data_IF_983068799464
#
_entry.id   IF_983068799464
#
_cell.length_a   1.000
_cell.length_b   1.000
_cell.length_c   1.000
_cell.angle_alpha   90.00
_cell.angle_beta   90.00
_cell.angle_gamma   90.00
#
_symmetry.space_group_name_H-M   'P 1'
#
loop_
_entity.id
_entity.type
_entity.pdbx_description
1 polymer ?
#
# COMPACT_ATOMS: atom_id res chain seq x y z
N UNK A 1 -41.24 64.34 -57.20
CA UNK A 1 -41.36 63.09 -56.98
C UNK A 1 -40.35 62.16 -56.86
N UNK A 2 -40.03 61.33 -55.51
CA UNK A 2 -39.58 59.80 -55.25
C UNK A 2 -38.16 59.18 -56.03
N UNK A 3 -37.33 59.63 -55.29
CA UNK A 3 -35.73 58.59 -56.01
C UNK A 3 -36.14 57.18 -55.35
N UNK A 4 -35.68 56.38 -56.40
CA UNK A 4 -35.49 54.91 -55.75
C UNK A 4 -34.45 54.79 -54.80
N UNK A 5 -34.70 53.80 -53.93
CA UNK A 5 -34.06 53.28 -52.85
C UNK A 5 -33.29 52.16 -53.50
N UNK A 6 -32.21 52.08 -53.29
CA UNK A 6 -30.78 50.68 -53.67
C UNK A 6 -31.56 49.75 -52.62
N UNK A 7 -31.72 48.62 -53.74
CA UNK A 7 -32.18 47.22 -52.83
C UNK A 7 -30.52 46.55 -51.72
N UNK A 8 -30.74 46.25 -50.77
CA UNK A 8 -30.01 45.97 -50.00
C UNK A 8 -30.14 44.17 -50.08
N UNK A 9 -29.01 43.58 -50.19
CA UNK A 9 -27.93 42.04 -51.14
C UNK A 9 -28.70 41.39 -49.68
N UNK A 10 -29.53 40.47 -49.90
CA UNK A 10 -30.19 39.11 -49.14
C UNK A 10 -28.90 38.26 -48.69
N UNK A 11 -28.64 38.31 -46.89
CA UNK A 11 -27.47 37.91 -46.68
C UNK A 11 -27.93 36.20 -46.71
N UNK A 12 -27.73 35.13 -47.91
CA UNK A 12 -27.99 34.07 -47.48
C UNK A 12 -27.42 33.29 -46.26
N UNK A 13 -28.12 33.12 -45.11
CA UNK A 13 -27.62 32.36 -44.26
C UNK A 13 -27.44 30.85 -44.29
N UNK A 14 -26.28 30.26 -44.02
CA UNK A 14 -26.14 29.33 -44.27
C UNK A 14 -26.21 28.44 -43.35
N UNK A 15 -27.03 27.50 -43.20
CA UNK A 15 -27.56 27.09 -42.11
C UNK A 15 -26.72 25.38 -41.96
N UNK A 16 -25.73 26.30 -40.75
CA UNK A 16 -24.97 24.86 -40.38
C UNK A 16 -25.88 24.26 -39.48
N UNK A 17 -26.13 22.72 -40.17
CA UNK A 17 -26.76 21.95 -39.54
C UNK A 17 -25.62 21.38 -38.46
N UNK A 18 -25.90 21.85 -36.96
CA UNK A 18 -25.40 21.23 -35.69
C UNK A 18 -25.66 19.70 -35.59
N UNK A 19 -24.65 18.90 -35.89
CA UNK A 19 -24.36 17.21 -35.81
C UNK A 19 -24.20 16.83 -34.04
N UNK A 20 -25.07 16.89 -33.49
CA UNK A 20 -25.40 16.99 -32.30
C UNK A 20 -24.04 16.09 -31.82
N UNK A 21 -23.47 15.57 -30.89
CA UNK A 21 -22.53 14.78 -30.63
C UNK A 21 -23.05 13.42 -30.50
N UNK A 22 -22.95 12.13 -31.59
CA UNK A 22 -23.49 11.06 -30.39
C UNK A 22 -22.98 10.31 -29.54
N UNK A 23 -23.37 10.41 -28.80
CA UNK A 23 -23.24 10.01 -26.88
C UNK A 23 -22.47 9.30 -27.34
N UNK A 24 -21.39 8.84 -27.54
CA UNK A 24 -20.21 7.48 -27.08
C UNK A 24 -21.10 6.55 -26.15
N UNK A 25 -21.59 5.84 -25.70
CA UNK A 25 -22.40 5.35 -25.33
C UNK A 25 -21.34 4.38 -24.15
N UNK A 26 -20.25 4.95 -23.42
CA UNK A 26 -19.33 4.37 -22.31
C UNK A 26 -19.22 2.84 -22.39
N UNK A 27 -18.96 1.65 -22.52
CA UNK A 27 -19.19 0.44 -22.20
C UNK A 27 -19.62 0.23 -20.42
N UNK A 28 -20.68 -0.32 -20.41
CA UNK A 28 -20.77 -0.81 -19.22
C UNK A 28 -21.03 -2.54 -19.14
N UNK A 29 -20.40 -2.39 -17.88
CA UNK A 29 -20.24 -3.98 -17.55
C UNK A 29 -21.08 -4.31 -17.04
N UNK A 30 -21.96 -3.97 -16.56
CA UNK A 30 -23.43 -3.91 -14.97
C UNK A 30 -24.37 -4.31 -16.42
N UNK A 31 -24.64 -3.75 -17.64
CA UNK A 31 -25.58 -4.13 -18.52
C UNK A 31 -25.34 -5.27 -19.09
N UNK A 32 -23.86 -5.29 -19.77
CA UNK A 32 -23.24 -6.40 -20.07
C UNK A 32 -23.32 -7.73 -19.28
N UNK A 33 -23.27 -7.41 -17.86
CA UNK A 33 -23.39 -9.20 -16.99
C UNK A 33 -24.98 -9.05 -17.13
N UNK A 34 -25.66 -8.52 -17.43
CA UNK A 34 -27.30 -8.72 -17.08
C UNK A 34 -27.53 -9.64 -18.56
N UNK A 35 -26.94 -9.06 -19.71
CA UNK A 35 -26.49 -9.18 -21.22
C UNK A 35 -26.56 -10.95 -21.42
N UNK A 36 -25.30 -10.83 -20.93
CA UNK A 36 -24.97 -11.99 -20.92
C UNK A 36 -25.37 -13.15 -20.01
N UNK A 37 -26.23 -12.83 -18.92
CA UNK A 37 -26.78 -13.65 -18.05
C UNK A 37 -28.66 -14.16 -18.30
N UNK A 38 -28.72 -13.16 -19.56
CA UNK A 38 -30.03 -13.40 -20.05
C UNK A 38 -29.98 -14.36 -21.17
N UNK A 39 -28.66 -14.39 -22.00
CA UNK A 39 -28.50 -14.86 -23.57
C UNK A 39 -28.11 -15.72 -23.72
N UNK A 40 -26.50 -15.44 -22.79
CA UNK A 40 -25.24 -16.27 -23.12
C UNK A 40 -24.90 -17.77 -22.05
N UNK A 41 -25.48 -17.25 -20.76
CA UNK A 41 -25.18 -18.29 -19.71
C UNK A 41 -25.54 -19.41 -19.88
N UNK A 42 -26.72 -19.89 -20.74
CA UNK A 42 -27.30 -21.41 -20.91
C UNK A 42 -26.47 -21.62 -21.49
N UNK A 43 -25.66 -21.55 -22.76
CA UNK A 43 -24.86 -22.28 -23.34
C UNK A 43 -23.04 -21.85 -22.57
N UNK A 44 -22.80 -20.56 -22.32
CA UNK A 44 -21.43 -20.86 -21.88
C UNK A 44 -21.18 -20.53 -20.51
N UNK A 45 -21.65 -20.92 -19.89
CA UNK A 45 -21.94 -21.10 -17.95
C UNK A 45 -21.22 -19.62 -17.59
N UNK A 46 -20.73 -19.87 -16.63
CA UNK A 46 -19.86 -18.78 -16.23
C UNK A 46 -18.46 -18.58 -16.90
N UNK A 47 -18.36 -17.41 -17.51
CA UNK A 47 -17.23 -17.01 -18.33
C UNK A 47 -16.02 -17.07 -17.75
N UNK A 48 -16.09 -17.36 -15.83
CA UNK A 48 -13.96 -17.55 -15.39
C UNK A 48 -13.76 -18.88 -15.69
N UNK A 49 -14.96 -19.97 -16.11
CA UNK A 49 -14.54 -21.73 -16.91
C UNK A 49 -14.06 -21.55 -17.78
N UNK A 50 -14.46 -20.27 -18.74
CA UNK A 50 -13.83 -20.00 -20.00
C UNK A 50 -14.43 -21.29 -20.99
N UNK A 51 -15.82 -21.55 -20.69
CA UNK A 51 -16.44 -22.43 -21.24
C UNK A 51 -16.69 -22.16 -22.84
N UNK A 52 -16.34 -22.97 -23.91
CA UNK A 52 -16.85 -22.63 -25.51
C UNK A 52 -15.45 -21.34 -26.14
N UNK A 53 -14.49 -21.17 -24.75
CA UNK A 53 -13.49 -19.92 -25.33
C UNK A 53 -14.33 -18.63 -24.86
N UNK A 54 -15.14 -18.30 -24.45
CA UNK A 54 -15.93 -17.06 -24.15
C UNK A 54 -15.09 -15.80 -23.70
N UNK A 55 -13.93 -16.09 -23.43
CA UNK A 55 -12.89 -15.31 -22.88
C UNK A 55 -12.46 -14.69 -24.14
N UNK A 56 -12.71 -15.10 -25.23
CA UNK A 56 -11.85 -14.65 -26.79
C UNK A 56 -12.33 -13.22 -26.83
N UNK A 57 -13.43 -13.09 -26.07
CA UNK A 57 -14.83 -11.79 -26.28
C UNK A 57 -14.09 -11.20 -25.68
N UNK A 58 -13.25 -10.85 -24.54
CA UNK A 58 -12.87 -10.02 -23.23
C UNK A 58 -12.46 -8.61 -23.94
N UNK A 59 -13.13 -7.57 -23.92
CA UNK A 59 -12.76 -6.56 -24.53
C UNK A 59 -12.97 -6.22 -25.61
N UNK A 60 -13.62 -7.25 -26.42
CA UNK A 60 -13.62 -7.44 -27.90
C UNK A 60 -14.76 -8.42 -28.55
N UNK A 61 -15.75 -6.75 -28.60
CA UNK A 61 -17.17 -7.25 -29.26
C UNK A 61 -17.19 -7.98 -30.36
N UNK A 62 -16.35 -7.56 -31.23
CA UNK A 62 -16.34 -8.19 -32.67
C UNK A 62 -16.29 -9.75 -32.64
N UNK A 63 -15.57 -10.25 -31.42
CA UNK A 63 -15.52 -11.94 -31.53
C UNK A 63 -17.25 -12.09 -31.41
N UNK A 64 -17.92 -11.75 -30.46
CA UNK A 64 -19.03 -12.15 -30.70
C UNK A 64 -19.73 -11.11 -31.75
N UNK A 65 -19.91 -10.49 -32.51
CA UNK A 65 -20.37 -10.03 -33.79
C UNK A 65 -20.27 -10.97 -34.75
N UNK A 66 -18.81 -11.66 -34.61
CA UNK A 66 -18.74 -12.42 -36.24
C UNK A 66 -18.83 -13.93 -35.26
N UNK A 67 -19.12 -14.43 -34.22
CA UNK A 67 -19.62 -15.62 -34.16
C UNK A 67 -21.09 -15.87 -34.08
N UNK A 68 -22.06 -14.57 -34.33
CA UNK A 68 -23.39 -14.45 -34.61
C UNK A 68 -23.84 -14.53 -35.90
N UNK A 69 -22.89 -13.57 -36.50
CA UNK A 69 -23.00 -13.59 -37.91
C UNK A 69 -22.76 -14.80 -38.54
N UNK A 70 -21.55 -15.86 -38.16
CA UNK A 70 -21.50 -17.03 -38.62
C UNK A 70 -22.29 -18.27 -38.08
N UNK A 71 -23.64 -17.87 -37.11
CA UNK A 71 -24.25 -18.95 -36.81
C UNK A 71 -23.26 -19.95 -35.68
N UNK A 72 -22.33 -19.17 -35.31
CA UNK A 72 -21.36 -20.50 -34.65
C UNK A 72 -22.29 -21.15 -33.60
N UNK A 73 -22.50 -22.28 -33.15
CA UNK A 73 -22.85 -23.18 -31.89
C UNK A 73 -24.19 -22.66 -31.76
N UNK A 74 -24.94 -22.04 -33.06
CA UNK A 74 -26.36 -21.50 -33.12
C UNK A 74 -26.46 -20.20 -32.67
N UNK A 75 -25.34 -19.31 -32.42
CA UNK A 75 -25.73 -18.29 -32.03
C UNK A 75 -26.25 -17.15 -32.84
N UNK A 76 -26.61 -17.55 -34.24
CA UNK A 76 -27.37 -16.55 -35.04
C UNK A 76 -28.89 -16.02 -34.59
N UNK A 77 -29.04 -16.87 -33.74
CA UNK A 77 -30.84 -16.53 -33.12
C UNK A 77 -30.69 -14.90 -32.29
N UNK A 78 -29.34 -14.65 -31.75
CA UNK A 78 -29.01 -13.65 -31.22
C UNK A 78 -28.91 -12.34 -32.30
N UNK A 79 -28.74 -12.24 -33.43
CA UNK A 79 -28.23 -11.17 -34.90
C UNK A 79 -29.51 -10.12 -34.81
N UNK A 80 -30.83 -10.23 -34.50
CA UNK A 80 -31.90 -9.00 -34.41
C UNK A 80 -32.51 -9.16 -32.57
N UNK A 81 -31.78 -9.36 -31.73
CA UNK A 81 -31.69 -9.78 -30.08
C UNK A 81 -31.03 -8.29 -29.74
N UNK A 82 -29.54 -8.49 -30.06
CA UNK A 82 -28.28 -8.06 -29.60
C UNK A 82 -27.96 -7.01 -30.41
N UNK A 83 -27.96 -5.73 -30.01
CA UNK A 83 -27.89 -4.78 -31.02
C UNK A 83 -25.65 -4.15 -30.37
N UNK A 84 -25.60 -3.40 -31.39
CA UNK A 84 -23.59 -3.21 -31.38
C UNK A 84 -23.67 -2.66 -29.96
N UNK A 85 -24.24 -2.27 -29.26
CA UNK A 85 -23.74 -1.47 -27.80
C UNK A 85 -24.08 -2.43 -27.15
N UNK A 86 -25.21 -3.30 -26.86
CA UNK A 86 -25.12 -4.97 -26.06
C UNK A 86 -23.99 -5.81 -26.43
N UNK A 87 -23.29 -5.54 -27.26
CA UNK A 87 -22.32 -6.45 -27.49
C UNK A 87 -21.21 -5.65 -27.16
N UNK A 88 -20.95 -4.40 -26.83
CA UNK A 88 -20.06 -3.72 -26.71
C UNK A 88 -19.95 -3.72 -24.84
N UNK A 89 -21.49 -3.98 -24.29
CA UNK A 89 -21.45 -4.11 -23.11
C UNK A 89 -21.42 -5.56 -22.20
N UNK A 90 -21.36 -6.58 -23.22
CA UNK A 90 -21.12 -7.93 -23.02
C UNK A 90 -19.75 -8.22 -22.94
N UNK A 91 -19.04 -7.51 -24.17
CA UNK A 91 -17.58 -7.37 -24.40
C UNK A 91 -16.83 -6.89 -22.93
N UNK A 92 -16.88 -5.65 -22.61
CA UNK A 92 -16.57 -5.40 -21.24
C UNK A 92 -16.82 -5.99 -20.13
N UNK A 93 -18.18 -6.61 -19.97
CA UNK A 93 -18.64 -7.62 -18.66
C UNK A 93 -17.18 -9.09 -18.81
N UNK A 94 -17.31 -9.36 -20.32
CA UNK A 94 -15.89 -10.65 -20.01
C UNK A 94 -14.75 -10.49 -20.29
N UNK A 95 -14.24 -8.75 -20.35
CA UNK A 95 -13.18 -8.16 -19.47
C UNK A 95 -12.79 -8.32 -18.32
N UNK A 96 -13.80 -8.55 -17.28
CA UNK A 96 -14.06 -7.95 -16.14
C UNK A 96 -14.93 -8.48 -15.69
N UNK A 97 -14.92 -10.07 -15.60
CA UNK A 97 -16.38 -11.31 -15.24
C UNK A 97 -16.38 -10.93 -13.64
N UNK A 98 -15.69 -10.54 -13.27
CA UNK A 98 -15.12 -10.59 -11.35
C UNK A 98 -15.19 -9.17 -11.02
N UNK A 99 -16.11 -7.97 -11.92
CA UNK A 99 -16.10 -6.91 -11.79
C UNK A 99 -17.25 -6.53 -10.72
N UNK A 100 -17.91 -7.19 -10.20
CA UNK A 100 -19.54 -7.13 -9.46
C UNK A 100 -19.74 -8.13 -8.55
N UNK A 101 -18.20 -8.88 -8.33
CA UNK A 101 -18.10 -9.57 -7.07
C UNK A 101 -16.99 -8.85 -5.93
N UNK A 102 -17.33 -8.73 -4.19
CA UNK A 102 -16.18 -8.27 -3.40
C UNK A 102 -15.08 -8.75 -4.08
N UNK A 103 -14.34 -7.58 -4.50
CA UNK A 103 -12.69 -7.86 -4.27
C UNK A 103 -12.13 -6.90 -3.86
N UNK A 104 -11.30 -7.35 -2.54
CA UNK A 104 -10.58 -6.60 -1.78
C UNK A 104 -9.18 -6.03 -2.00
N UNK A 105 -8.72 -5.16 -1.95
CA UNK A 105 -6.82 -5.01 -2.00
C UNK A 105 -6.40 -4.35 -0.86
N UNK A 106 -4.97 -3.74 -0.51
CA UNK A 106 -4.21 -3.56 0.47
C UNK A 106 -3.50 -2.71 -0.44
N UNK A 107 -2.62 -1.16 -0.11
CA UNK A 107 -1.91 -0.53 -0.22
C UNK A 107 -0.64 -1.32 -0.11
N UNK A 108 -0.12 -2.08 0.68
CA UNK A 108 1.19 -2.66 1.20
C UNK A 108 0.84 -4.83 1.41
N UNK A 109 1.82 -5.41 1.67
CA UNK A 109 1.27 -6.92 1.82
C UNK A 109 2.61 -6.90 2.66
N UNK A 110 3.24 -6.15 3.12
CA UNK A 110 3.88 -5.81 4.25
C UNK A 110 4.50 -4.20 4.72
N UNK A 111 4.70 -4.32 6.39
CA UNK A 111 4.90 -3.43 6.55
C UNK A 111 5.95 -3.92 7.98
N UNK A 112 7.30 -3.39 7.42
CA UNK A 112 8.66 -3.11 8.15
C UNK A 112 8.47 -1.94 9.42
N UNK A 113 8.49 -2.07 10.58
CA UNK A 113 9.11 -0.44 11.49
C UNK A 113 10.40 -0.66 11.57
N UNK A 114 11.42 -1.54 10.93
CA UNK A 114 13.11 -1.35 11.43
C UNK A 114 12.91 -1.17 12.74
N UNK A 115 13.96 -0.26 12.85
CA UNK A 115 14.78 -0.26 14.30
C UNK A 115 13.81 0.40 15.40
N UNK A 116 13.23 0.51 16.46
CA UNK A 116 12.44 0.68 17.50
C UNK A 116 13.11 0.76 18.54
N UNK A 117 13.16 1.64 19.33
CA UNK A 117 13.67 1.39 20.39
C UNK A 117 12.57 0.35 21.55
N UNK A 118 13.17 -0.04 22.41
CA UNK A 118 12.49 -1.05 23.43
C UNK A 118 11.77 0.11 24.44
N UNK A 119 10.45 -0.34 24.36
CA UNK A 119 9.73 0.72 25.06
C UNK A 119 9.30 1.46 24.20
N UNK A 120 9.70 1.86 23.06
CA UNK A 120 9.09 3.03 22.48
C UNK A 120 7.88 2.32 21.48
N UNK A 121 7.11 3.26 20.68
CA UNK A 121 6.35 2.95 19.72
C UNK A 121 6.48 3.15 18.05
N UNK A 122 6.97 2.21 17.08
CA UNK A 122 6.23 2.85 15.95
C UNK A 122 5.31 2.70 15.55
N UNK A 123 5.00 3.32 13.92
CA UNK A 123 3.73 3.41 13.70
C UNK A 123 3.53 3.06 12.21
N UNK A 124 2.92 2.36 11.75
CA UNK A 124 2.75 2.09 10.26
C UNK A 124 1.24 2.20 9.90
N UNK A 125 0.69 2.24 8.28
CA UNK A 125 -0.49 1.75 7.86
C UNK A 125 -0.63 0.98 6.39
N UNK A 126 -1.19 0.65 6.70
CA UNK A 126 -2.37 -0.36 5.22
C UNK A 126 -3.66 0.63 5.09
N UNK A 127 -3.88 0.63 4.15
CA UNK A 127 -4.85 0.82 3.25
C UNK A 127 -5.76 -0.05 2.76
N UNK A 128 -7.06 -0.64 2.92
CA UNK A 128 -7.97 -1.77 3.13
C UNK A 128 -8.77 -0.81 2.12
N UNK A 129 -9.29 -1.24 0.28
CA UNK A 129 -10.14 -0.60 -0.77
C UNK A 129 -10.86 -2.25 -1.09
N UNK A 130 -11.96 -1.57 -1.18
CA UNK A 130 -12.76 -2.34 -2.13
C UNK A 130 -12.65 -1.82 -3.34
N UNK A 131 -12.09 -2.96 -4.70
CA UNK A 131 -11.36 -2.55 -5.97
C UNK A 131 -12.59 -2.97 -6.42
N UNK A 132 -13.29 -3.53 -6.41
CA UNK A 132 -14.74 -3.49 -6.96
C UNK A 132 -15.58 -2.59 -6.77
N UNK A 133 -17.22 -2.48 -7.78
CA UNK A 133 -18.22 -1.91 -7.42
C UNK A 133 -18.97 -2.64 -6.63
N UNK A 134 -18.83 -3.85 -5.99
CA UNK A 134 -19.48 -4.62 -5.45
C UNK A 134 -18.93 -3.94 -3.81
N UNK A 135 -20.07 -4.10 -2.50
CA UNK A 135 -19.90 -3.95 -1.37
C UNK A 135 -19.27 -5.13 -0.43
N UNK A 136 -18.15 -4.95 -0.01
CA UNK A 136 -17.10 -5.49 0.64
C UNK A 136 -17.02 -5.54 2.05
N UNK A 137 -17.76 -6.41 2.68
CA UNK A 137 -17.87 -7.17 3.98
C UNK A 137 -16.38 -7.39 4.53
N UNK A 138 -15.86 -6.81 5.73
CA UNK A 138 -14.99 -6.91 6.70
C UNK A 138 -15.82 -7.87 7.67
N UNK A 139 -15.47 -9.23 8.19
CA UNK A 139 -15.84 -9.78 9.13
C UNK A 139 -14.82 -10.19 10.46
N UNK A 140 -13.49 -9.74 10.11
CA UNK A 140 -12.58 -9.75 11.15
C UNK A 140 -11.01 -9.24 10.59
N UNK A 141 -10.65 -8.54 11.57
CA UNK A 141 -9.49 -8.10 11.39
C UNK A 141 -8.37 -8.29 12.86
N UNK A 142 -7.56 -9.20 12.94
CA UNK A 142 -6.67 -10.06 13.61
C UNK A 142 -5.02 -9.99 13.72
N UNK A 143 -4.33 -9.40 14.81
CA UNK A 143 -3.06 -9.60 14.45
C UNK A 143 -3.21 -11.79 15.17
N UNK A 144 -2.47 -12.37 14.07
CA UNK A 144 -2.21 -13.86 14.07
C UNK A 144 -2.29 -14.29 15.76
N UNK A 145 -0.88 -13.55 16.23
CA UNK A 145 -0.65 -14.31 17.82
C UNK A 145 -1.71 -13.73 18.61
N UNK A 146 -3.14 -12.96 18.17
CA UNK A 146 -4.34 -12.42 19.16
C UNK A 146 -3.48 -11.54 20.35
N UNK A 147 -2.59 -10.84 20.01
CA UNK A 147 -2.16 -9.90 20.65
C UNK A 147 -0.88 -9.99 21.78
N UNK A 148 -0.28 -11.55 21.59
CA UNK A 148 0.70 -11.74 22.40
C UNK A 148 2.07 -11.58 22.02
N UNK A 149 2.03 -10.60 20.77
CA UNK A 149 3.01 -9.94 19.86
C UNK A 149 2.97 -7.77 20.72
N UNK A 150 3.96 -7.70 20.03
CA UNK A 150 4.23 -6.19 20.57
C UNK A 150 3.87 -5.74 19.15
N UNK A 151 2.70 -6.18 18.38
CA UNK A 151 1.99 -6.28 17.14
C UNK A 151 0.32 -5.20 17.89
N UNK A 152 0.28 -4.12 17.36
CA UNK A 152 -1.51 -3.87 17.98
C UNK A 152 -1.50 -3.56 16.52
N UNK A 153 -3.73 -2.98 16.18
CA UNK A 153 -3.87 -2.41 15.23
C UNK A 153 -4.88 -1.40 15.39
N UNK A 154 -5.27 -0.95 14.94
CA UNK A 154 -6.45 -0.15 15.27
C UNK A 154 -6.85 0.75 13.76
N UNK A 155 -8.55 1.18 13.63
CA UNK A 155 -9.01 1.73 12.84
C UNK A 155 -10.18 2.22 12.67
N UNK A 156 -11.14 2.51 11.83
CA UNK A 156 -12.20 3.48 11.80
C UNK A 156 -13.61 2.02 11.23
N UNK A 157 -14.50 2.89 11.16
CA UNK A 157 -15.75 1.93 10.18
C UNK A 157 -15.29 0.27 9.85
N UNK A 158 -15.68 0.31 8.99
CA UNK A 158 -15.19 -1.18 8.46
C UNK A 158 -13.46 -1.67 8.88
N UNK A 159 -12.55 -0.76 9.01
CA UNK A 159 -11.23 -0.74 9.71
C UNK A 159 -11.17 -1.41 11.11
N UNK A 160 -11.82 -1.10 11.55
CA UNK A 160 -12.08 -1.31 13.18
C UNK A 160 -12.47 -2.85 13.36
N UNK A 161 -12.50 -3.73 12.62
CA UNK A 161 -12.46 -5.00 12.77
C UNK A 161 -13.34 -5.71 12.00
N UNK A 162 -14.65 -5.02 11.72
CA UNK A 162 -16.09 -5.33 11.47
C UNK A 162 -17.02 -4.23 10.80
N UNK A 163 -16.88 -4.51 9.84
CA UNK A 163 -18.44 -3.78 8.95
C UNK A 163 -18.43 -3.63 7.57
N UNK A 164 -18.78 -2.72 6.78
CA UNK A 164 -18.86 -2.57 5.41
C UNK A 164 -18.32 -1.43 4.61
N UNK A 165 -17.59 -2.07 3.33
CA UNK A 165 -17.13 -0.75 2.78
C UNK A 165 -17.55 -0.76 1.09
N UNK A 166 -18.01 0.21 1.11
CA UNK A 166 -18.74 0.70 -0.77
C UNK A 166 -17.69 0.25 -1.43
N UNK A 167 -18.41 -0.60 -2.49
CA UNK A 167 -17.68 0.01 -3.71
C UNK A 167 -16.73 0.97 -4.04
N UNK A 168 -15.89 0.69 -4.61
CA UNK A 168 -14.57 1.84 -4.81
C UNK A 168 -14.38 2.55 -3.77
N UNK A 169 -15.09 2.39 -2.41
CA UNK A 169 -14.51 2.88 -1.28
C UNK A 169 -13.21 2.26 -0.60
N UNK A 170 -12.36 3.08 0.02
CA UNK A 170 -11.26 2.28 1.18
C UNK A 170 -11.06 3.45 2.44
N UNK A 171 -10.49 2.33 3.62
CA UNK A 171 -10.56 2.74 4.75
C UNK A 171 -8.98 1.94 5.00
N UNK A 172 -8.26 3.11 5.88
CA UNK A 172 -6.91 2.87 6.60
C UNK A 172 -7.34 2.02 8.20
N UNK A 173 -6.01 1.15 8.27
CA UNK A 173 -5.72 0.29 9.50
C UNK A 173 -4.21 1.03 9.72
N UNK A 174 -3.96 1.79 10.90
CA UNK A 174 -3.32 1.54 11.55
C UNK A 174 -2.61 0.56 12.36
N UNK A 175 -0.98 0.62 11.88
CA UNK A 175 -0.25 -0.76 12.57
C UNK A 175 1.05 -0.09 13.70
N UNK A 176 0.69 -0.68 14.95
CA UNK A 176 1.80 -0.44 15.73
C UNK A 176 2.72 -1.15 16.06
N UNK A 177 4.11 -0.98 16.19
CA UNK A 177 4.80 -1.80 17.03
C UNK A 177 5.67 -1.04 18.28
N UNK A 178 5.46 -1.63 19.45
CA UNK A 178 6.08 -1.48 20.66
C UNK A 178 7.14 -2.91 21.32
N UNK A 179 8.06 -2.45 20.57
CA UNK A 179 9.11 -3.93 21.15
C UNK A 179 9.15 -4.02 22.66
N UNK A 180 9.34 -5.12 23.57
CA UNK A 180 9.57 -5.31 24.99
C UNK A 180 11.00 -6.00 24.91
N UNK A 181 11.92 -6.65 23.82
CA UNK A 181 13.41 -6.61 23.56
C UNK A 181 13.91 -6.60 22.52
N UNK A 182 15.16 -6.68 22.61
CA UNK A 182 16.07 -5.78 21.36
C UNK A 182 15.73 -7.19 19.96
N UNK A 183 14.78 -8.23 20.18
CA UNK A 183 14.67 -8.94 19.62
C UNK A 183 14.13 -8.88 18.29
N UNK A 184 14.21 -9.42 17.02
CA UNK A 184 13.86 -8.71 16.01
C UNK A 184 12.13 -9.68 15.95
N UNK A 185 11.13 -9.64 15.56
CA UNK A 185 9.66 -10.05 15.78
C UNK A 185 9.51 -10.19 14.66
N UNK A 186 8.23 -11.00 14.44
CA UNK A 186 7.41 -11.20 12.65
C UNK A 186 6.02 -11.68 13.66
N UNK A 187 4.95 -11.05 12.73
CA UNK A 187 3.66 -11.43 13.17
C UNK A 187 3.41 -11.59 11.49
N UNK A 188 1.56 -11.10 11.71
CA UNK A 188 0.76 -10.83 10.30
C UNK A 188 -0.30 -10.31 11.22
N UNK A 189 -1.00 -9.13 10.04
CA UNK A 189 -2.24 -9.02 10.07
C UNK A 189 -3.04 -9.63 9.42
N UNK A 190 -4.12 -10.51 9.33
CA UNK A 190 -5.37 -11.28 8.90
C UNK A 190 -6.34 -10.33 8.59
N UNK A 191 -6.89 -10.21 7.17
CA UNK A 191 -8.26 -9.62 7.05
C UNK A 191 -9.27 -10.09 6.47
N UNK A 192 -10.07 -10.82 7.14
CA UNK A 192 -11.04 -11.78 6.75
C UNK A 192 -12.35 -10.74 5.93
N UNK A 193 -12.73 -11.42 4.77
CA UNK A 193 -13.95 -10.67 4.55
C UNK A 193 -14.64 -11.46 3.30
N UNK A 194 -15.75 -11.06 2.72
CA UNK A 194 -16.35 -11.71 1.44
C UNK A 194 -15.92 -11.54 0.43
N UNK A 195 -14.65 -11.13 -0.17
CA UNK A 195 -13.78 -10.62 -1.18
C UNK A 195 -13.63 -12.31 -1.58
N UNK A 196 -13.57 -12.54 -2.82
CA UNK A 196 -13.26 -13.91 -3.66
C UNK A 196 -12.18 -14.13 -3.36
N UNK A 197 -11.36 -13.62 -2.57
CA UNK A 197 -10.01 -13.92 -1.85
C UNK A 197 -10.15 -14.93 -0.26
N UNK A 198 -10.99 -14.23 0.17
CA UNK A 198 -11.71 -14.18 1.72
C UNK A 198 -10.79 -13.58 2.65
N UNK A 199 -9.45 -14.27 2.97
CA UNK A 199 -8.71 -13.59 3.03
C UNK A 199 -7.30 -12.81 2.92
N UNK A 200 -7.09 -11.82 3.63
CA UNK A 200 -5.62 -10.76 3.32
C UNK A 200 -5.11 -10.90 4.27
N UNK A 201 -3.65 -11.48 4.06
CA UNK A 201 -2.71 -11.28 4.92
C UNK A 201 -1.46 -10.26 4.91
N UNK A 202 -1.25 -9.33 5.93
CA UNK A 202 -0.32 -8.22 5.95
C UNK A 202 1.04 -8.47 6.67
N UNK A 203 2.02 -9.00 6.54
CA UNK A 203 3.53 -9.26 7.24
C UNK A 203 3.83 -8.31 7.88
N UNK A 204 4.21 -8.56 9.06
CA UNK A 204 4.60 -7.59 10.17
C UNK A 204 5.98 -7.93 10.54
N UNK A 205 6.76 -6.93 10.50
CA UNK A 205 8.06 -6.86 11.26
C UNK A 205 8.87 -5.53 11.79
N UNK A 206 9.91 -6.05 12.77
CA UNK A 206 10.04 -4.77 13.67
C UNK A 206 11.24 -5.79 14.62
N UNK A 207 12.43 -4.87 14.69
CA UNK A 207 13.37 -4.82 15.29
C UNK A 207 13.54 -4.03 16.56
N UNK A 208 14.70 -4.25 17.68
CA UNK A 208 15.00 -2.47 18.06
C UNK A 208 16.41 -2.28 17.64
N UNK A 209 16.34 -0.52 17.50
CA UNK A 209 17.95 -0.12 17.22
C UNK A 209 18.06 -0.47 18.83
N UNK A 210 19.60 -0.31 18.86
CA UNK A 210 19.90 -0.37 20.32
C UNK A 210 19.53 0.68 21.27
N UNK A 211 18.93 0.26 22.26
CA UNK A 211 19.11 0.72 23.51
C UNK A 211 19.83 2.33 23.45
N UNK A 212 19.68 3.46 23.58
CA UNK A 212 20.51 4.43 24.12
C UNK A 212 20.19 4.11 25.67
N UNK A 213 21.27 3.81 26.18
CA UNK A 213 21.48 3.99 27.81
C UNK A 213 20.48 4.99 28.77
N UNK A 214 19.69 4.90 29.50
CA UNK A 214 18.96 5.76 30.21
C UNK A 214 20.39 7.18 30.44
N UNK A 215 19.13 8.13 29.96
CA UNK A 215 20.37 9.15 31.28
C UNK A 215 20.88 9.20 32.33
N UNK A 216 22.23 8.53 32.20
CA UNK A 216 22.69 8.14 33.61
C UNK A 216 22.69 9.83 34.44
N UNK A 217 21.85 9.53 35.78
CA UNK A 217 21.70 10.52 36.68
C UNK A 217 23.10 10.60 37.04
N UNK A 218 23.50 11.56 36.48
CA UNK A 218 25.16 11.92 37.17
C UNK A 218 25.20 12.38 38.79
N UNK A 219 25.51 11.64 39.45
CA UNK A 219 25.66 12.23 40.71
C UNK A 219 25.75 13.30 41.06
N UNK A 220 25.00 14.30 41.78
CA UNK A 220 25.51 15.68 42.22
C UNK A 220 27.04 15.41 42.80
N UNK A 221 27.73 16.61 42.36
CA UNK A 221 29.59 15.88 42.98
C UNK A 221 29.08 16.32 44.66
N UNK A 222 29.99 15.18 45.34
CA UNK A 222 29.98 15.75 46.53
C UNK A 222 30.72 16.24 47.61
N UNK A 223 29.66 17.08 48.42
CA UNK A 223 30.32 18.53 48.95
C UNK A 223 31.33 18.38 49.19
N UNK A 224 32.38 19.15 49.85
CA UNK A 224 33.71 18.94 50.62
C UNK A 224 33.41 18.92 51.80
N UNK A 225 33.90 17.62 52.56
CA UNK A 225 33.88 17.47 54.61
C UNK A 225 34.22 18.96 54.65
N UNK A 226 33.33 19.74 55.91
CA UNK A 226 33.64 20.59 56.67
C UNK A 226 34.76 20.01 57.19
N UNK A 227 35.85 21.45 57.53
CA UNK A 227 36.49 21.12 58.09
C UNK A 227 36.38 21.19 59.74
N UNK A 228 36.20 20.65 60.86
CA UNK A 228 36.68 20.79 61.91
C UNK A 228 37.85 21.65 63.01
N UNK A 229 37.83 22.84 63.25
CA UNK A 229 38.53 23.67 63.56
C UNK A 229 39.02 23.11 64.83
N UNK A 230 40.09 23.11 65.07
CA UNK A 230 41.12 22.66 66.42
C UNK A 230 42.36 22.83 66.49
N UNK A 231 42.34 24.06 67.70
CA UNK A 231 43.77 24.84 67.76
C UNK A 231 44.67 23.98 68.43
N UNK A 232 45.80 24.98 67.84
CA UNK A 232 47.19 25.11 68.59
C UNK A 232 48.11 24.09 69.54
N UNK A 233 49.54 23.90 69.20
CA UNK A 233 50.54 23.89 70.09
C UNK A 233 51.83 22.94 69.53
N UNK A 234 52.84 23.72 69.47
CA UNK A 234 53.73 23.15 70.21
C UNK A 234 54.68 22.65 68.75
N UNK A 235 56.21 23.70 68.62
CA UNK A 235 57.33 23.48 67.22
C UNK A 235 58.01 22.31 67.75
N UNK A 236 59.14 21.80 66.55
CA UNK A 236 60.27 22.25 66.55
C UNK A 236 61.22 22.13 65.29
N UNK A 237 61.86 22.61 65.02
CA UNK A 237 63.09 22.90 63.60
C UNK A 237 63.37 21.36 62.87
N UNK A 238 63.37 21.52 61.97
CA UNK A 238 64.95 21.46 61.37
C UNK A 238 64.78 20.98 59.34
N UNK A 239 65.71 21.75 59.05
CA UNK A 239 66.77 21.35 58.04
C UNK A 239 66.21 20.49 56.56
N UNK A 240 66.51 20.00 55.58
CA UNK A 240 67.23 21.22 54.52
C UNK A 240 67.73 20.62 53.52
N UNK A 241 67.45 20.82 52.30
CA UNK A 241 68.38 20.59 51.05
C UNK A 241 68.00 19.12 49.95
N UNK A 242 68.19 19.13 48.76
CA UNK A 242 67.68 18.89 47.89
C UNK A 242 67.76 18.08 46.85
N UNK A 243 67.17 18.00 45.36
CA UNK A 243 67.87 17.18 43.73
C UNK A 243 67.16 15.63 44.10
N UNK A 244 66.70 15.21 43.17
CA UNK A 244 66.79 15.53 41.66
C UNK A 244 66.31 14.29 41.11
N UNK A 245 65.91 14.19 39.62
CA UNK A 245 66.18 13.70 38.79
C UNK A 245 65.62 12.24 38.99
N UNK A 246 64.87 11.04 38.00
CA UNK A 246 65.84 9.90 36.44
C UNK A 246 64.51 9.92 35.71
N UNK A 247 64.88 10.07 34.34
CA UNK A 247 64.72 9.63 33.38
C UNK A 247 63.95 7.93 33.11
N UNK A 248 63.21 7.80 32.13
CA UNK A 248 63.66 7.33 30.23
C UNK A 248 62.68 7.27 29.82
N UNK A 249 62.03 7.86 28.82
CA UNK A 249 61.61 6.96 27.07
C UNK A 249 61.31 5.54 26.94
N UNK A 250 60.93 5.40 26.14
CA UNK A 250 60.54 4.86 24.52
C UNK A 250 59.34 4.48 24.09
N UNK A 251 59.32 5.59 23.27
CA UNK A 251 59.21 5.28 21.47
C UNK A 251 59.62 4.04 21.20
N UNK A 252 58.55 3.03 20.08
CA UNK A 252 57.34 3.61 18.82
C UNK A 252 57.56 2.26 17.98
N UNK A 253 56.92 2.28 16.92
CA UNK A 253 56.97 2.39 15.88
C UNK A 253 55.78 1.41 14.99
N UNK A 254 54.56 2.47 13.70
CA UNK A 254 54.02 2.23 12.70
C UNK A 254 54.15 0.71 12.10
N UNK A 255 52.97 0.78 11.47
CA UNK A 255 52.56 0.78 10.16
C UNK A 255 52.53 0.26 8.90
N UNK A 256 51.16 -0.10 8.03
CA UNK A 256 51.46 -0.74 6.69
C UNK A 256 51.19 -2.06 6.63
N UNK A 257 49.33 -1.90 6.44
CA UNK A 257 49.29 -4.02 5.79
C UNK A 257 48.42 -3.93 5.01
N UNK A 258 47.12 -2.81 4.57
CA UNK A 258 45.98 -2.59 3.78
C UNK A 258 45.87 -2.23 2.29
N UNK A 259 46.92 -2.10 1.44
CA UNK A 259 47.02 -1.55 0.58
C UNK A 259 46.82 -2.44 -0.81
N UNK A 260 47.06 -4.05 0.20
CA UNK A 260 47.83 -5.23 -1.47
C UNK A 260 46.40 -6.07 -1.80
N UNK A 261 45.21 -5.10 -1.35
CA UNK A 261 43.90 -6.18 -0.99
C UNK A 261 43.22 -5.84 -2.24
N UNK A 262 43.38 -4.64 -2.93
CA UNK A 262 42.34 -4.62 -4.02
C UNK A 262 42.78 -4.35 -5.46
N UNK A 263 43.92 -5.42 -5.47
CA UNK A 263 44.17 -5.90 -6.75
C UNK A 263 43.99 -7.20 -7.28
N UNK A 264 43.20 -7.92 -6.36
CA UNK A 264 43.57 -9.46 -6.86
C UNK A 264 41.38 -9.95 -6.89
N UNK A 265 40.45 -8.70 -7.08
CA UNK A 265 39.28 -9.16 -6.86
C UNK A 265 39.08 -8.24 -8.54
N UNK A 266 39.99 -7.62 -9.84
CA UNK A 266 39.73 -7.70 -10.36
C UNK A 266 40.12 -7.94 -11.78
N UNK A 267 39.90 -9.16 -11.59
CA UNK A 267 40.34 -10.57 -12.84
C UNK A 267 39.96 -11.83 -12.39
N UNK A 268 38.14 -11.65 -12.55
CA UNK A 268 37.19 -12.91 -12.22
C UNK A 268 36.41 -12.66 -13.34
#
# INVERSE_FOLDING_TARGET
MTKPRPLAPAALALLCAAVAPVAVHAQDATAGKALYTQHCTGCHGNPLNNQNNVLNAAGNPGVIANAIAANKGGMGALKNLLSTANLNDIAAYLANPNGDLPQAGVSAGAVDFGAVAVGSTGSGSVTLSSTSAATLTVQSIKIASGGSSPFAYSGTGACAGAGTLAGGASCKITVSFTPATAAAVTDALTIVSNSQGGAITVNLSGGSGASTPPPTSTPPPAAPPAASGGKSGGGCSVASGPQRDVSLALLGLLAVGVALRRRRNRRG
#
